data_IF_682342549476
#
_entry.id   IF_682342549476
#
_cell.length_a   1.000
_cell.length_b   1.000
_cell.length_c   1.000
_cell.angle_alpha   90.00
_cell.angle_beta   90.00
_cell.angle_gamma   90.00
#
_symmetry.space_group_name_H-M   'P 1'
#
loop_
_entity.id
_entity.type
_entity.pdbx_description
1 polymer ?
#
# COMPACT_ATOMS: atom_id res chain seq x y z
N UNK A 1 25.45 -0.36 -24.82
CA UNK A 1 24.46 -0.44 -24.80
C UNK A 1 23.51 0.91 -23.57
N UNK A 2 22.77 1.82 -24.41
CA UNK A 2 22.32 2.35 -23.41
C UNK A 2 20.60 1.95 -22.25
N UNK A 3 21.26 1.62 -21.56
CA UNK A 3 20.37 0.84 -20.70
C UNK A 3 19.08 1.96 -20.36
N UNK A 4 17.83 1.05 -21.17
CA UNK A 4 16.40 2.11 -20.88
C UNK A 4 16.63 1.90 -19.08
N UNK A 5 16.86 3.15 -19.01
CA UNK A 5 16.25 3.67 -17.25
C UNK A 5 14.92 3.46 -17.17
N UNK A 6 14.34 2.69 -16.92
CA UNK A 6 12.47 2.72 -16.28
C UNK A 6 12.83 3.34 -15.20
N UNK A 7 11.74 4.46 -15.67
CA UNK A 7 11.80 5.05 -14.23
C UNK A 7 10.76 4.91 -13.29
N UNK A 8 10.98 4.74 -12.41
CA UNK A 8 10.22 4.49 -10.93
C UNK A 8 9.01 5.45 -10.85
N UNK A 9 7.82 4.81 -9.94
CA UNK A 9 6.70 5.71 -9.45
C UNK A 9 6.33 5.80 -8.45
N UNK A 10 5.83 6.75 -7.45
CA UNK A 10 5.60 7.02 -6.11
C UNK A 10 4.14 6.55 -5.81
N UNK A 11 4.17 5.92 -4.81
CA UNK A 11 3.11 5.47 -4.03
C UNK A 11 2.97 5.89 -3.04
N UNK A 12 1.77 6.24 -1.96
CA UNK A 12 1.93 6.90 -1.13
C UNK A 12 0.37 6.35 -0.32
N UNK A 13 0.47 6.43 1.38
CA UNK A 13 -0.91 6.41 1.92
C UNK A 13 -1.54 7.88 2.45
N UNK A 14 -2.62 7.51 2.31
CA UNK A 14 -3.67 8.53 2.42
C UNK A 14 -4.85 8.00 3.35
N UNK A 15 -5.48 8.90 4.00
CA UNK A 15 -6.62 8.49 5.13
C UNK A 15 -6.48 9.15 6.55
N UNK A 16 -5.16 8.59 6.70
CA UNK A 16 -4.48 8.69 8.29
C UNK A 16 -4.95 10.62 9.50
N UNK A 17 -4.70 11.43 8.33
CA UNK A 17 -4.82 12.81 9.38
C UNK A 17 -5.78 13.75 8.14
N UNK A 18 -6.79 14.23 8.97
CA UNK A 18 -7.47 15.47 8.38
C UNK A 18 -6.69 16.69 7.76
N UNK A 19 -5.76 16.89 8.10
CA UNK A 19 -4.98 17.71 7.63
C UNK A 19 -3.91 17.39 6.21
N UNK A 20 -3.99 16.07 5.43
CA UNK A 20 -2.93 15.83 4.68
C UNK A 20 -3.84 16.22 3.27
N UNK A 21 -5.11 17.08 3.44
CA UNK A 21 -6.09 17.72 2.02
C UNK A 21 -6.45 15.98 1.41
N UNK A 22 -7.59 16.68 0.44
CA UNK A 22 -7.89 15.62 0.06
C UNK A 22 -7.48 14.46 -1.12
N UNK A 23 -8.34 13.91 -1.42
CA UNK A 23 -8.03 12.37 -2.47
C UNK A 23 -7.46 13.22 -3.49
N UNK A 24 -8.25 14.21 -3.61
CA UNK A 24 -8.20 14.91 -5.24
C UNK A 24 -6.87 15.80 -5.45
N UNK A 25 -6.85 16.41 -3.90
CA UNK A 25 -5.43 17.01 -3.73
C UNK A 25 -4.33 16.38 -4.25
N UNK A 26 -4.13 14.87 -3.59
CA UNK A 26 -3.09 13.88 -3.87
C UNK A 26 -3.00 13.76 -4.94
N UNK A 27 -3.79 13.21 -5.92
CA UNK A 27 -3.90 12.59 -7.23
C UNK A 27 -3.17 14.13 -7.88
N UNK A 28 -4.10 15.52 -7.57
CA UNK A 28 -3.35 16.54 -8.61
C UNK A 28 -2.26 16.87 -8.05
N UNK A 29 -1.48 16.51 -7.49
CA UNK A 29 0.07 16.65 -7.04
C UNK A 29 0.64 16.52 -8.50
N UNK A 30 0.38 15.62 -9.13
CA UNK A 30 1.53 14.55 -10.04
C UNK A 30 2.68 13.83 -9.42
N UNK A 31 2.83 14.08 -8.02
CA UNK A 31 3.46 12.97 -7.34
C UNK A 31 3.91 11.27 -6.98
N UNK A 32 2.72 11.02 -7.22
CA UNK A 32 1.77 9.73 -7.09
C UNK A 32 1.47 8.95 -8.29
N UNK A 33 1.88 7.57 -8.60
CA UNK A 33 0.80 7.17 -9.12
C UNK A 33 0.20 5.94 -8.59
N UNK A 34 0.23 5.69 -7.41
CA UNK A 34 -0.95 4.89 -6.23
C UNK A 34 -1.00 5.72 -4.89
N UNK A 35 -2.27 5.91 -4.90
CA UNK A 35 -2.49 6.47 -3.72
C UNK A 35 -3.44 4.96 -3.13
N UNK A 36 -3.03 4.75 -1.65
CA UNK A 36 -3.78 3.31 -0.28
C UNK A 36 -4.30 4.42 0.07
N UNK A 37 -5.68 4.38 0.01
CA UNK A 37 -6.79 4.98 1.03
C UNK A 37 -6.92 3.90 2.17
N UNK A 38 -6.51 4.60 3.45
CA UNK A 38 -6.50 3.85 4.86
C UNK A 38 -6.86 4.19 5.68
N UNK A 39 -7.75 3.32 6.38
CA UNK A 39 -7.99 1.89 6.42
C UNK A 39 -8.77 1.07 6.31
N UNK A 40 -9.36 0.18 6.30
CA UNK A 40 -10.11 -0.61 6.63
C UNK A 40 -9.83 -1.77 7.53
N UNK A 41 -9.72 -0.99 8.66
CA UNK A 41 -9.13 -1.35 10.11
C UNK A 41 -9.73 -2.11 11.41
N UNK A 42 -10.90 -2.92 10.55
CA UNK A 42 -11.77 -3.61 11.40
C UNK A 42 -12.28 -4.57 10.10
N UNK A 43 -12.05 -5.67 10.15
CA UNK A 43 -12.84 -6.78 8.92
C UNK A 43 -12.38 -8.36 9.65
N UNK A 44 -12.82 -9.24 9.44
CA UNK A 44 -13.11 -10.52 9.65
C UNK A 44 -13.47 -11.08 10.91
N UNK A 45 -13.51 -12.66 11.24
CA UNK A 45 -14.46 -13.28 13.33
C UNK A 45 -15.18 -12.70 13.24
N UNK A 46 -16.41 -12.37 12.18
CA UNK A 46 -17.48 -12.06 12.10
C UNK A 46 -17.95 -10.79 12.59
N UNK A 47 -17.04 -9.60 12.59
CA UNK A 47 -16.55 -8.81 12.88
C UNK A 47 -17.56 -8.23 11.65
N UNK A 48 -18.61 -6.97 11.86
CA UNK A 48 -19.18 -5.74 10.49
C UNK A 48 -17.52 -4.81 10.18
N UNK A 49 -17.31 -5.09 8.97
CA UNK A 49 -15.80 -4.57 8.42
C UNK A 49 -16.18 -3.01 8.86
N UNK A 50 -14.97 -2.14 8.98
CA UNK A 50 -15.07 -0.68 9.11
C UNK A 50 -13.74 0.06 8.90
N UNK A 51 -14.22 0.76 7.58
CA UNK A 51 -13.45 2.18 7.65
C UNK A 51 -12.78 3.15 8.51
N UNK A 52 -11.65 3.66 8.29
CA UNK A 52 -11.43 4.86 9.10
C UNK A 52 -10.62 5.56 8.85
N UNK A 53 -10.66 6.35 8.19
CA UNK A 53 -10.17 7.89 7.78
C UNK A 53 -10.21 9.30 8.34
N UNK A 54 -9.89 9.00 9.77
CA UNK A 54 -9.32 9.72 10.73
C UNK A 54 -10.79 10.78 10.59
N UNK A 55 -9.74 12.06 10.19
CA UNK A 55 -10.58 13.63 10.37
C UNK A 55 -11.84 13.67 9.20
N UNK A 56 -11.51 13.01 8.44
CA UNK A 56 -11.82 12.97 6.62
C UNK A 56 -13.29 12.90 6.74
N UNK A 57 -14.11 11.76 7.08
CA UNK A 57 -15.34 11.68 6.96
C UNK A 57 -15.21 10.29 8.23
N UNK A 58 -16.84 10.29 8.40
CA UNK A 58 -17.32 9.37 9.84
C UNK A 58 -18.15 8.33 8.43
N UNK A 59 -17.55 7.05 8.51
CA UNK A 59 -18.51 5.96 7.69
C UNK A 59 -19.73 5.59 7.93
N UNK A 60 -19.83 5.75 9.57
CA UNK A 60 -20.89 5.52 10.33
C UNK A 60 -22.48 6.25 9.53
N UNK A 61 -21.97 7.50 9.31
CA UNK A 61 -22.49 8.89 9.21
C UNK A 61 -23.53 8.91 7.10
N UNK A 62 -22.34 8.38 6.34
CA UNK A 62 -22.39 7.60 4.88
C UNK A 62 -21.92 9.03 4.34
N UNK A 63 -20.93 9.72 5.22
CA UNK A 63 -21.00 11.56 4.47
C UNK A 63 -19.25 10.83 3.86
N UNK A 64 -18.64 9.38 3.94
CA UNK A 64 -17.89 9.02 3.02
C UNK A 64 -17.57 9.01 1.75
N UNK A 65 -18.80 8.90 1.02
CA UNK A 65 -19.54 8.82 -0.16
C UNK A 65 -19.14 9.99 -0.97
N UNK A 66 -18.40 10.58 -0.58
CA UNK A 66 -17.87 11.89 -1.05
C UNK A 66 -16.78 11.93 -1.77
N UNK A 67 -15.89 10.88 -1.63
CA UNK A 67 -14.68 10.73 -2.19
C UNK A 67 -15.19 9.79 -3.88
N UNK A 68 -15.81 9.62 -3.78
CA UNK A 68 -16.28 8.93 -5.41
C UNK A 68 -15.87 9.57 -6.48
N UNK A 69 -16.25 10.57 -6.25
CA UNK A 69 -16.04 11.96 -7.58
C UNK A 69 -14.07 11.85 -7.56
N UNK A 70 -13.94 11.84 -6.61
CA UNK A 70 -12.28 11.95 -6.22
C UNK A 70 -11.58 10.87 -6.57
N UNK A 71 -11.84 9.73 -6.66
CA UNK A 71 -11.74 8.57 -6.92
C UNK A 71 -11.48 8.07 -8.33
N UNK A 72 -13.03 8.73 -8.70
CA UNK A 72 -12.80 8.78 -10.12
C UNK A 72 -11.88 9.65 -11.04
N UNK A 73 -11.87 11.16 -10.53
CA UNK A 73 -10.84 11.76 -11.03
C UNK A 73 -9.21 11.23 -10.65
N UNK A 74 -8.97 10.83 -9.37
CA UNK A 74 -7.48 10.18 -9.14
C UNK A 74 -7.18 9.61 -10.31
N UNK A 75 -8.08 8.39 -11.24
CA UNK A 75 -8.20 7.50 -11.94
C UNK A 75 -8.28 8.03 -13.31
N UNK A 76 -9.43 8.98 -13.96
CA UNK A 76 -8.74 10.00 -15.11
C UNK A 76 -7.82 10.06 -15.20
N UNK A 77 -6.73 10.86 -13.83
CA UNK A 77 -4.76 11.39 -14.25
C UNK A 77 -4.62 9.92 -13.98
N UNK A 78 -4.86 8.90 -14.03
CA UNK A 78 -4.10 7.78 -14.49
C UNK A 78 -3.29 7.24 -12.90
N UNK A 79 -3.65 7.62 -12.16
CA UNK A 79 -3.98 6.83 -10.68
C UNK A 79 -4.55 5.99 -10.34
N UNK A 80 -3.84 4.98 -9.63
CA UNK A 80 -4.51 3.70 -9.00
C UNK A 80 -4.49 4.20 -7.94
N UNK A 81 -6.19 3.73 -7.29
CA UNK A 81 -6.44 4.19 -6.23
C UNK A 81 -7.15 2.68 -5.44
N UNK A 82 -6.15 2.00 -4.22
CA UNK A 82 -6.35 1.13 -3.55
C UNK A 82 -7.30 1.10 -2.34
N UNK A 83 -8.01 0.09 -1.83
CA UNK A 83 -8.25 0.18 -0.38
C UNK A 83 -7.05 -0.84 0.50
N UNK A 84 -5.96 0.06 1.06
CA UNK A 84 -5.53 -0.49 2.47
C UNK A 84 -6.10 -1.79 3.18
N UNK A 85 -6.10 -2.61 3.70
CA UNK A 85 -6.58 -3.58 4.43
C UNK A 85 -5.62 -3.51 5.82
N UNK A 86 -6.02 -3.51 7.22
CA UNK A 86 -5.06 -3.33 7.94
C UNK A 86 -4.81 -2.37 8.91
N UNK A 87 -3.62 -1.99 8.60
CA UNK A 87 -2.69 -0.79 9.65
C UNK A 87 -1.93 -1.16 10.83
N UNK A 88 -0.93 -0.52 11.03
CA UNK A 88 -0.96 -0.63 12.85
C UNK A 88 -1.47 -1.15 13.68
N UNK A 89 -2.76 -0.14 13.92
CA UNK A 89 -3.81 -0.34 14.46
C UNK A 89 -5.13 -0.75 14.05
N UNK A 90 -5.69 -1.40 14.69
CA UNK A 90 -6.95 -2.33 14.09
C UNK A 90 -7.70 -3.36 14.95
N UNK A 91 -8.89 -3.87 14.41
CA UNK A 91 -8.89 -5.35 15.04
C UNK A 91 -9.72 -5.99 13.69
N UNK A 92 -8.43 -6.98 13.43
CA UNK A 92 -8.60 -7.65 11.99
C UNK A 92 -7.87 -9.06 12.51
N UNK A 93 -8.29 -9.75 11.25
CA UNK A 93 -7.82 -11.08 11.14
C UNK A 93 -8.82 -12.29 10.65
N UNK A 94 -8.04 -13.03 9.71
CA UNK A 94 -9.39 -14.12 9.31
C UNK A 94 -9.18 -15.73 10.04
N UNK A 95 -10.58 -16.44 10.21
CA UNK A 95 -10.56 -17.41 11.42
C UNK A 95 -10.88 -18.70 10.46
N UNK A 96 -10.97 -18.54 9.47
CA UNK A 96 -11.18 -19.76 8.46
C UNK A 96 -11.45 -19.02 7.16
N UNK A 97 -11.53 -20.55 6.07
CA UNK A 97 -11.43 -19.99 4.43
C UNK A 97 -12.65 -19.35 4.39
N UNK A 98 -13.92 -19.64 5.19
CA UNK A 98 -15.90 -19.31 4.90
C UNK A 98 -15.33 -17.60 5.39
N UNK A 99 -14.73 -17.43 6.10
CA UNK A 99 -14.29 -15.95 6.69
C UNK A 99 -13.59 -15.08 5.73
N UNK A 100 -11.85 -15.67 5.29
CA UNK A 100 -11.49 -15.08 4.01
C UNK A 100 -12.91 -15.06 2.88
N UNK A 101 -13.28 -16.24 2.41
CA UNK A 101 -14.15 -15.91 1.36
C UNK A 101 -15.00 -14.46 1.58
N UNK A 102 -15.91 -14.65 2.79
CA UNK A 102 -16.65 -13.56 3.00
C UNK A 102 -16.24 -12.16 2.98
N UNK A 103 -15.01 -12.00 3.85
CA UNK A 103 -14.32 -10.73 3.10
C UNK A 103 -14.08 -10.10 2.07
N UNK A 104 -13.66 -11.35 1.26
CA UNK A 104 -13.51 -10.96 -0.14
C UNK A 104 -14.71 -10.51 -0.91
N UNK A 105 -16.05 -11.32 -0.58
CA UNK A 105 -17.08 -11.04 -1.16
C UNK A 105 -17.74 -9.69 -0.77
N UNK A 106 -17.62 -9.18 0.54
CA UNK A 106 -17.48 -7.76 1.04
C UNK A 106 -17.03 -6.72 0.77
N UNK A 107 -15.16 -7.01 0.41
CA UNK A 107 -15.01 -5.90 -0.50
C UNK A 107 -15.27 -5.62 -2.18
N UNK A 108 -15.33 -7.38 -2.66
CA UNK A 108 -15.84 -6.93 -4.29
C UNK A 108 -17.17 -5.74 -4.01
N UNK A 109 -18.36 -6.47 -3.00
CA UNK A 109 -19.62 -5.86 -3.38
C UNK A 109 -19.53 -3.94 -2.73
N UNK A 110 -18.38 -3.80 -1.73
CA UNK A 110 -18.80 -2.85 -1.45
C UNK A 110 -17.77 -1.52 -1.85
N UNK A 111 -16.30 -2.07 -2.16
CA UNK A 111 -15.50 -1.79 -2.70
C UNK A 111 -14.84 -1.21 -4.68
N UNK A 112 -15.18 -2.56 -4.53
CA UNK A 112 -14.74 -2.91 -6.12
C UNK A 112 -16.21 -3.17 -6.83
N UNK A 113 -15.75 -4.06 -7.86
CA UNK A 113 -16.63 -4.27 -9.42
C UNK A 113 -17.96 -4.50 -9.24
N UNK A 114 -18.24 -5.58 -7.60
CA UNK A 114 -19.42 -5.54 -7.08
C UNK A 114 -20.80 -4.21 -7.09
N UNK A 115 -21.66 -5.43 -6.07
CA UNK A 115 -22.90 -4.21 -5.89
C UNK A 115 -23.16 -4.35 -4.63
N UNK A 116 -23.44 -3.48 -3.83
CA UNK A 116 -24.36 -3.24 -2.01
C UNK A 116 -24.51 -1.68 -2.12
N UNK A 117 -25.94 -1.74 -1.53
CA UNK A 117 -26.78 -0.59 -1.38
C UNK A 117 -26.09 0.77 -0.52
N UNK A 118 -25.09 0.20 -0.01
CA UNK A 118 -24.71 1.34 0.51
C UNK A 118 -23.04 1.19 0.98
N UNK A 119 -22.16 1.58 -0.19
CA UNK A 119 -21.13 1.45 -0.41
C UNK A 119 -20.07 2.60 0.39
N UNK A 120 -19.24 2.14 1.25
CA UNK A 120 -18.68 3.16 2.35
C UNK A 120 -17.89 4.73 1.62
N UNK A 121 -17.25 4.37 0.55
CA UNK A 121 -16.82 5.92 -0.74
C UNK A 121 -17.66 5.66 -1.70
N UNK A 122 -18.80 5.68 -1.57
CA UNK A 122 -19.78 5.54 -3.15
C UNK A 122 -19.48 4.86 -4.18
N UNK A 123 -20.23 5.15 -5.80
CA UNK A 123 -20.19 4.19 -6.05
C UNK A 123 -18.99 3.65 -6.80
N UNK A 124 -17.78 4.66 -6.94
CA UNK A 124 -16.79 4.61 -7.31
C UNK A 124 -16.04 2.89 -7.29
N UNK A 125 -15.73 2.03 -8.33
CA UNK A 125 -14.78 1.05 -8.02
C UNK A 125 -13.06 1.30 -7.70
N UNK A 126 -12.80 0.87 -6.94
CA UNK A 126 -11.52 0.95 -6.53
C UNK A 126 -10.75 -0.03 -7.84
N UNK A 127 -9.13 0.69 -7.75
CA UNK A 127 -8.48 -0.16 -8.77
C UNK A 127 -8.10 -1.97 -8.07
N UNK A 128 -8.37 -2.23 -6.77
CA UNK A 128 -7.68 -3.06 -6.07
C UNK A 128 -7.44 -2.88 -4.91
N UNK A 129 -6.70 -4.03 -4.11
CA UNK A 129 -6.61 -4.11 -2.60
C UNK A 129 -5.49 -4.31 -1.97
N UNK A 130 -4.99 -3.68 -1.35
CA UNK A 130 -3.46 -3.79 -0.20
C UNK A 130 -3.42 -4.29 1.15
N UNK A 131 -2.68 -5.09 1.35
CA UNK A 131 -2.80 -5.71 2.35
C UNK A 131 -1.83 -5.17 3.27
N UNK A 132 -1.83 -4.63 3.97
CA UNK A 132 -1.09 -3.88 5.22
C UNK A 132 -1.18 -4.18 6.28
N UNK A 133 -0.92 -5.84 6.20
CA UNK A 133 -1.18 -6.72 7.45
C UNK A 133 -0.43 -6.99 8.54
N UNK A 134 0.18 -5.65 9.82
CA UNK A 134 1.29 -5.24 10.59
C UNK A 134 0.90 -6.42 12.02
N UNK A 135 -0.35 -6.96 12.14
CA UNK A 135 -0.54 -7.74 13.36
C UNK A 135 -1.16 -9.08 13.38
N UNK A 136 -2.05 -9.94 14.50
CA UNK A 136 -2.15 -10.89 13.79
C UNK A 136 -1.85 -12.45 13.83
N UNK A 137 -2.50 -12.97 13.06
CA UNK A 137 -1.96 -14.73 12.66
C UNK A 137 -1.78 -14.28 11.13
N UNK A 138 -1.30 -15.57 10.86
CA UNK A 138 -0.91 -15.48 9.09
C UNK A 138 -1.66 -15.97 8.63
N UNK A 139 -3.15 -16.44 8.91
CA UNK A 139 -4.12 -17.87 8.30
C UNK A 139 -5.17 -17.03 7.35
N UNK A 140 -5.22 -17.52 6.26
CA UNK A 140 -6.12 -17.10 5.65
C UNK A 140 -5.57 -16.00 4.08
N UNK A 141 -4.92 -15.51 4.62
CA UNK A 141 -4.70 -14.33 3.95
C UNK A 141 -3.67 -14.39 2.12
N UNK A 142 -3.62 -15.19 1.74
CA UNK A 142 -3.35 -16.40 1.11
C UNK A 142 -4.37 -16.92 0.42
N UNK A 143 -5.34 -17.09 0.88
CA UNK A 143 -6.60 -17.62 0.15
C UNK A 143 -7.51 -16.28 0.17
N UNK A 144 -7.70 -15.01 1.05
CA UNK A 144 -8.32 -13.67 0.47
C UNK A 144 -7.56 -13.40 -0.68
N UNK A 145 -6.26 -13.51 -1.01
CA UNK A 145 -5.23 -12.88 -2.40
C UNK A 145 -6.48 -13.67 -3.29
N UNK A 146 -6.20 -15.25 -3.40
CA UNK A 146 -6.50 -15.82 -4.27
C UNK A 146 -8.02 -15.80 -4.21
N UNK A 147 -9.28 -15.44 -3.83
CA UNK A 147 -9.84 -15.21 -4.18
C UNK A 147 -10.46 -14.00 -4.26
N UNK A 148 -10.05 -12.62 -3.59
CA UNK A 148 -10.31 -11.40 -4.71
C UNK A 148 -9.28 -11.80 -5.82
N UNK A 149 -8.72 -12.16 -6.14
CA UNK A 149 -8.01 -12.37 -8.04
C UNK A 149 -9.02 -13.42 -8.72
N UNK A 150 -9.60 -13.81 -8.58
CA UNK A 150 -10.57 -14.50 -9.37
C UNK A 150 -11.75 -13.78 -9.79
N UNK A 151 -12.25 -12.79 -8.67
CA UNK A 151 -12.89 -11.75 -9.37
C UNK A 151 -12.63 -10.61 -10.53
N UNK A 152 -11.16 -11.01 -10.90
CA UNK A 152 -10.64 -10.17 -12.11
C UNK A 152 -10.99 -11.02 -13.68
N UNK A 153 -11.60 -11.76 -13.28
CA UNK A 153 -12.50 -12.54 -14.45
C UNK A 153 -13.65 -11.92 -14.89
N UNK A 154 -14.29 -11.55 -14.17
CA UNK A 154 -15.54 -10.69 -14.10
C UNK A 154 -15.73 -9.56 -14.68
N UNK A 155 -14.57 -8.75 -15.04
CA UNK A 155 -14.94 -7.78 -16.36
C UNK A 155 -13.01 -6.46 -15.82
N UNK A 156 -13.25 -6.08 -14.63
CA UNK A 156 -12.00 -4.98 -14.53
C UNK A 156 -11.16 -6.27 -13.79
N UNK A 157 -9.46 -5.84 -13.67
CA UNK A 157 -8.44 -6.33 -13.54
C UNK A 157 -8.70 -5.99 -12.01
N UNK A 158 -8.50 -7.15 -10.51
CA UNK A 158 -8.72 -6.30 -9.17
C UNK A 158 -7.16 -6.67 -9.37
N UNK A 159 -6.58 -5.51 -8.73
CA UNK A 159 -5.17 -5.18 -8.31
C UNK A 159 -4.80 -5.90 -6.81
N UNK A 160 -3.50 -6.26 -6.43
CA UNK A 160 -3.28 -7.01 -5.96
C UNK A 160 -2.10 -6.36 -5.08
N UNK A 161 -1.63 -6.04 -4.08
CA UNK A 161 -0.68 -5.17 -3.47
C UNK A 161 -0.52 -5.73 -2.14
N UNK A 162 0.56 -5.55 -1.45
CA UNK A 162 1.44 -5.63 -0.07
C UNK A 162 2.07 -4.89 0.51
N UNK A 163 2.24 -4.71 1.72
CA UNK A 163 3.00 -3.83 2.40
C UNK A 163 4.18 -4.36 3.57
N UNK A 164 4.99 -5.68 3.36
CA UNK A 164 5.20 -6.85 4.47
C UNK A 164 6.13 -5.59 5.25
N UNK A 165 6.67 -5.74 6.21
CA UNK A 165 7.33 -5.44 7.06
C UNK A 165 9.15 -6.26 6.11
N UNK A 166 10.01 -4.99 6.60
CA UNK A 166 11.35 -5.40 6.14
C UNK A 166 11.93 -6.60 6.42
N UNK A 167 11.68 -7.79 7.34
CA UNK A 167 12.20 -8.90 8.11
C UNK A 167 11.41 -9.75 6.90
N UNK A 168 12.66 -10.85 6.43
CA UNK A 168 12.42 -11.86 5.54
C UNK A 168 12.43 -13.37 6.28
N UNK A 169 11.71 -13.97 5.74
CA UNK A 169 10.38 -13.68 5.50
C UNK A 169 9.35 -12.88 6.31
N UNK A 170 8.38 -11.93 5.55
CA UNK A 170 6.89 -11.53 6.76
C UNK A 170 6.36 -12.56 7.77
N UNK A 171 6.15 -12.24 8.75
CA UNK A 171 5.09 -12.93 9.59
C UNK A 171 3.81 -13.26 9.58
N UNK A 172 3.34 -12.50 8.80
CA UNK A 172 1.81 -12.26 8.60
C UNK A 172 1.48 -12.41 7.01
N UNK A 173 2.46 -11.80 6.10
CA UNK A 173 2.30 -11.98 4.81
C UNK A 173 2.92 -12.80 3.80
N UNK A 174 3.63 -13.73 4.76
CA UNK A 174 4.15 -14.76 3.70
C UNK A 174 3.77 -16.01 2.72
N UNK A 175 2.54 -16.31 3.41
CA UNK A 175 1.95 -17.30 2.91
C UNK A 175 0.82 -16.85 1.49
N UNK A 176 0.62 -15.25 1.72
CA UNK A 176 -0.34 -14.89 0.56
C UNK A 176 1.01 -14.06 -0.07
N UNK A 177 2.31 -13.95 -0.10
CA UNK A 177 3.01 -13.51 -0.84
C UNK A 177 3.47 -14.17 -2.01
N UNK A 178 3.88 -15.82 -1.41
CA UNK A 178 3.91 -16.95 -1.70
C UNK A 178 3.22 -17.89 -2.96
N UNK A 179 1.98 -17.08 -2.97
CA UNK A 179 0.85 -17.46 -3.78
C UNK A 179 1.07 -16.61 -5.33
N UNK A 180 2.16 -15.84 -5.68
CA UNK A 180 2.87 -15.41 -6.96
C UNK A 180 1.19 -14.02 -7.42
N UNK A 181 0.45 -13.98 -6.48
CA UNK A 181 -0.50 -13.21 -7.25
C UNK A 181 -0.67 -11.76 -7.42
N UNK A 182 -0.02 -11.18 -5.91
CA UNK A 182 0.45 -9.41 -6.13
C UNK A 182 1.33 -9.38 -7.01
N UNK A 183 0.72 -8.21 -7.33
CA UNK A 183 1.22 -7.06 -8.93
C UNK A 183 2.35 -5.94 -8.00
N UNK A 184 2.28 -5.35 -7.11
CA UNK A 184 3.36 -4.97 -6.35
C UNK A 184 3.18 -4.93 -4.95
N UNK A 185 4.49 -4.82 -4.56
CA UNK A 185 5.43 -5.15 -2.57
C UNK A 185 5.92 -4.03 -2.11
N UNK A 186 5.52 -3.54 -1.53
CA UNK A 186 6.18 -2.06 -1.01
C UNK A 186 6.58 -2.98 0.02
N UNK A 187 7.98 -2.91 0.65
CA UNK A 187 8.38 -3.74 1.42
C UNK A 187 8.58 -2.09 2.57
N UNK A 188 8.26 -2.27 4.05
CA UNK A 188 8.27 -1.38 4.46
C UNK A 188 9.83 -1.38 5.60
N UNK A 189 10.89 -0.71 4.89
CA UNK A 189 11.86 -0.33 5.28
C UNK A 189 12.05 0.81 6.69
N UNK A 190 11.26 0.52 7.39
CA UNK A 190 11.22 1.57 8.89
C UNK A 190 10.73 0.51 10.42
N UNK A 191 10.80 1.03 11.02
CA UNK A 191 10.74 0.18 12.58
C UNK A 191 11.09 -1.08 12.73
N UNK A 192 12.03 -1.22 11.74
CA UNK A 192 12.90 -2.30 12.25
C UNK A 192 14.27 -2.43 11.90
N UNK A 193 14.80 -1.93 13.11
CA UNK A 193 16.43 -2.28 12.92
C UNK A 193 17.64 -3.34 12.52
N UNK A 194 17.26 -4.30 11.67
CA UNK A 194 17.79 -5.21 11.29
C UNK A 194 17.99 -5.44 9.73
N UNK A 195 16.67 -4.49 9.08
CA UNK A 195 16.74 -4.16 7.84
C UNK A 195 16.62 -2.94 7.65
N UNK A 196 16.65 -1.89 7.99
CA UNK A 196 16.21 -0.32 7.62
C UNK A 196 17.66 0.23 7.44
N UNK A 197 17.28 1.43 6.95
CA UNK A 197 18.38 2.22 7.21
C UNK A 197 18.82 2.74 8.52
N UNK A 198 20.25 3.34 8.96
CA UNK A 198 20.59 3.83 10.16
C UNK A 198 21.88 4.71 9.55
N UNK A 199 21.65 6.17 10.06
CA UNK A 199 22.68 7.12 10.42
C UNK A 199 24.22 6.84 9.52
N UNK A 200 23.88 7.26 8.21
CA UNK A 200 24.36 6.93 7.02
C UNK A 200 24.67 5.40 6.08
N UNK A 201 24.64 4.49 7.19
CA UNK A 201 24.76 3.35 6.35
C UNK A 201 23.14 2.66 5.61
N UNK A 202 23.28 2.26 4.49
CA UNK A 202 22.32 1.64 3.73
C UNK A 202 22.57 0.30 3.43
N UNK A 203 23.56 -0.64 4.30
CA UNK A 203 23.93 -2.18 3.89
C UNK A 203 22.83 -3.03 4.49
N UNK A 204 22.07 -2.46 5.54
CA UNK A 204 21.43 -3.48 5.90
C UNK A 204 19.63 -3.43 5.29
N UNK A 205 19.76 -2.53 4.84
CA UNK A 205 18.46 -2.41 3.87
C UNK A 205 18.62 -2.76 2.59
N UNK A 206 19.92 -2.64 1.66
CA UNK A 206 19.95 -3.41 0.84
C UNK A 206 20.25 -4.80 0.45
N UNK A 207 20.43 -5.23 1.76
CA UNK A 207 20.66 -6.75 1.46
C UNK A 207 19.59 -7.48 2.04
N UNK A 208 18.60 -6.90 2.74
CA UNK A 208 17.35 -6.92 3.04
C UNK A 208 16.36 -6.99 1.32
N UNK A 209 16.73 -5.44 0.43
CA UNK A 209 15.84 -5.77 -0.65
C UNK A 209 16.44 -6.52 -1.42
N UNK A 210 17.52 -6.98 -1.99
CA UNK A 210 17.81 -7.90 -2.22
C UNK A 210 17.47 -9.39 -2.48
N UNK A 211 17.40 -9.77 -1.09
CA UNK A 211 16.51 -10.72 -0.70
C UNK A 211 14.84 -10.78 -0.84
N UNK A 212 14.24 -9.95 -0.60
CA UNK A 212 13.21 -9.87 -1.05
C UNK A 212 12.50 -9.92 -2.52
N UNK A 213 13.48 -8.72 -3.65
CA UNK A 213 13.43 -9.10 -4.75
C UNK A 213 13.72 -10.05 -5.69
N UNK A 214 14.53 -10.70 -4.87
CA UNK A 214 15.04 -12.60 -5.30
C UNK A 214 13.65 -13.47 -4.82
N UNK A 215 13.11 -13.72 -3.55
CA UNK A 215 12.50 -14.34 -3.08
C UNK A 215 10.84 -14.61 -3.25
N UNK A 216 10.37 -13.38 -3.98
CA UNK A 216 8.90 -13.11 -4.22
C UNK A 216 8.65 -12.59 -5.44
N UNK A 217 7.67 -13.61 -6.04
CA UNK A 217 7.51 -12.94 -7.63
C UNK A 217 6.24 -12.11 -7.67
N UNK A 218 6.75 -11.18 -8.51
CA UNK A 218 5.27 -10.01 -8.82
C UNK A 218 5.21 -10.03 -10.20
N UNK A 219 4.23 -9.50 -10.18
CA UNK A 219 3.68 -9.50 -11.96
C UNK A 219 3.98 -7.49 -12.12
N UNK A 220 4.20 -6.76 -11.44
CA UNK A 220 4.58 -5.26 -11.66
C UNK A 220 5.71 -4.72 -11.02
N UNK A 221 6.15 -4.67 -9.57
CA UNK A 221 7.22 -4.27 -9.37
C UNK A 221 7.60 -4.31 -7.48
N UNK A 222 8.43 -4.13 -6.90
CA UNK A 222 8.98 -3.65 -5.52
C UNK A 222 9.04 -2.52 -5.50
N UNK A 223 8.44 -1.91 -4.58
CA UNK A 223 8.71 -0.88 -3.81
C UNK A 223 9.53 -0.19 -2.58
N UNK A 224 10.41 0.21 -2.28
CA UNK A 224 11.13 0.77 -1.70
C UNK A 224 10.45 1.62 -0.44
N UNK A 225 9.51 0.95 0.51
CA UNK A 225 8.94 2.03 1.73
C UNK A 225 9.71 2.42 2.54
N UNK A 226 9.48 3.83 2.53
CA UNK A 226 9.77 4.96 3.46
C UNK A 226 8.85 6.16 3.97
N UNK A 227 9.18 6.74 5.43
CA UNK A 227 8.93 7.30 6.06
C UNK A 227 9.24 8.45 5.71
N UNK A 228 7.88 9.42 5.13
CA UNK A 228 8.29 11.06 4.72
C UNK A 228 8.72 11.69 5.72
N UNK A 229 9.27 11.53 6.44
CA UNK A 229 9.87 12.22 7.86
C UNK A 229 10.30 11.35 8.75
N UNK A 230 11.09 11.94 9.90
CA UNK A 230 11.34 11.36 11.25
C UNK A 230 10.08 11.51 12.01
N UNK A 231 9.20 11.85 12.06
CA UNK A 231 7.68 11.87 13.00
C UNK A 231 6.97 11.10 12.33
N UNK A 232 7.45 10.54 11.30
CA UNK A 232 6.21 9.19 10.32
C UNK A 232 6.16 7.82 10.85
N UNK A 233 7.41 7.70 11.62
CA UNK A 233 7.77 6.33 11.93
C UNK A 233 8.78 6.21 13.30
N UNK A 234 9.31 5.54 14.00
CA UNK A 234 9.75 5.22 15.17
C UNK A 234 11.35 5.50 15.24
N UNK A 235 11.43 4.75 13.72
CA UNK A 235 13.09 4.53 13.18
C UNK A 235 13.10 4.01 11.95
N UNK A 236 14.37 4.50 10.68
CA UNK A 236 14.34 3.98 9.36
C UNK A 236 14.27 5.24 8.99
N UNK A 237 13.97 6.10 9.14
CA UNK A 237 13.95 7.56 8.02
C UNK A 237 14.99 7.70 7.44
N UNK A 238 14.80 8.33 6.10
CA UNK A 238 16.22 8.31 4.99
C UNK A 238 15.89 9.78 4.29
N UNK A 239 16.99 10.39 5.01
CA UNK A 239 17.45 11.83 4.59
C UNK A 239 17.11 11.88 2.92
N UNK A 240 16.41 13.09 2.09
CA UNK A 240 16.36 12.91 0.45
C UNK A 240 17.64 12.75 -0.06
N UNK A 241 18.56 13.22 0.64
CA UNK A 241 20.22 12.97 -0.39
C UNK A 241 21.00 12.37 0.22
N UNK A 242 20.56 11.50 1.22
CA UNK A 242 21.15 9.80 1.55
C UNK A 242 20.26 8.71 0.26
N UNK A 243 18.63 8.69 0.47
CA UNK A 243 17.79 8.21 -0.11
C UNK A 243 18.63 8.14 -1.63
N UNK A 244 18.42 9.60 -2.38
CA UNK A 244 19.29 9.84 -3.44
C UNK A 244 20.35 9.24 -4.04
N UNK A 245 21.37 9.45 -3.13
CA UNK A 245 23.20 8.92 -2.98
C UNK A 245 23.80 7.42 -2.70
N UNK A 246 23.00 7.40 -1.96
CA UNK A 246 23.39 5.85 -0.92
C UNK A 246 22.47 4.87 -1.28
N UNK A 247 21.34 4.64 -1.59
CA UNK A 247 20.09 4.01 -1.57
C UNK A 247 19.78 3.27 -2.66
N UNK A 248 19.16 4.87 -3.39
CA UNK A 248 18.22 4.39 -4.49
C UNK A 248 19.04 3.50 -6.03
N UNK A 249 21.05 3.99 -5.98
CA UNK A 249 21.79 3.02 -6.81
C UNK A 249 21.67 1.93 -6.36
N UNK A 250 21.62 1.33 -5.11
CA UNK A 250 21.71 -0.24 -4.67
C UNK A 250 20.07 -0.70 -5.33
N UNK A 251 19.01 0.19 -4.91
CA UNK A 251 17.67 -0.60 -5.16
C UNK A 251 17.73 -0.64 -6.78
N UNK A 252 17.65 0.19 -7.32
CA UNK A 252 17.27 0.33 -8.93
C UNK A 252 18.25 -0.86 -9.75
N UNK A 253 19.23 -1.39 -8.82
CA UNK A 253 20.04 -2.88 -9.68
C UNK A 253 18.67 -3.63 -9.78
N UNK A 254 17.77 -3.82 -9.44
CA UNK A 254 16.62 -5.00 -9.28
C UNK A 254 16.10 -5.22 -10.64
N UNK A 255 16.05 -6.09 -10.87
CA UNK A 255 15.01 -5.76 -12.39
C UNK A 255 13.66 -5.61 -12.26
N UNK A 256 12.70 -5.75 -11.17
CA UNK A 256 12.08 -5.95 -10.41
C UNK A 256 11.39 -4.16 -9.75
N UNK A 257 12.54 -3.67 -9.92
CA UNK A 257 12.44 -1.82 -8.97
C UNK A 257 11.01 -1.42 -9.80
N UNK A 258 10.30 -1.10 -8.97
CA UNK A 258 8.85 -0.14 -9.29
C UNK A 258 8.81 1.25 -9.00
N UNK A 259 9.73 1.53 -8.01
CA UNK A 259 9.73 3.04 -7.20
C UNK A 259 10.10 2.86 -5.87
N UNK A 260 9.06 3.48 -5.31
CA UNK A 260 9.45 3.95 -3.28
C UNK A 260 7.62 4.03 -3.03
N UNK A 261 7.67 3.71 -1.74
CA UNK A 261 6.46 3.86 -1.10
C UNK A 261 6.43 4.90 0.05
N UNK A 262 5.99 6.17 0.24
CA UNK A 262 5.81 6.63 0.84
C UNK A 262 4.63 7.10 1.85
N UNK A 263 5.39 6.84 3.37
CA UNK A 263 4.57 6.64 4.73
C UNK A 263 4.63 7.90 5.42
N UNK A 264 3.88 8.76 5.21
CA UNK A 264 2.66 9.16 4.55
C UNK A 264 2.28 10.25 3.97
N UNK A 265 1.28 10.39 3.45
CA UNK A 265 0.70 11.47 3.01
C UNK A 265 1.03 12.92 3.61
N UNK A 266 0.18 12.91 4.77
CA UNK A 266 0.24 13.91 5.94
C UNK A 266 2.08 14.55 5.80
N UNK A 267 3.14 13.54 6.33
CA UNK A 267 4.15 14.11 6.50
C UNK A 267 5.06 14.10 5.19
N UNK A 268 4.35 13.50 4.28
CA UNK A 268 4.70 14.00 2.79
C UNK A 268 4.51 16.00 2.73
N UNK A 269 3.44 16.10 2.97
CA UNK A 269 2.93 17.51 2.56
C UNK A 269 3.78 18.46 3.70
N UNK A 270 4.14 17.79 4.74
CA UNK A 270 4.90 18.49 5.40
C UNK A 270 6.25 18.81 5.57
N UNK A 271 6.72 18.32 4.79
CA UNK A 271 8.34 17.94 4.19
C UNK A 271 9.04 18.01 3.23
N UNK A 272 7.81 17.55 2.32
CA UNK A 272 8.19 17.91 0.27
C UNK A 272 9.24 17.01 0.29
N UNK A 273 8.68 15.59 0.86
CA UNK A 273 9.94 14.39 0.40
C UNK A 273 9.87 14.01 -0.85
N UNK A 274 8.59 13.64 -1.18
CA UNK A 274 8.11 12.94 -2.71
C UNK A 274 8.96 13.91 -3.81
N UNK A 275 8.45 15.32 -3.78
CA UNK A 275 8.89 16.54 -4.18
C UNK A 275 10.04 16.02 -4.39
N UNK A 276 11.36 15.96 -3.58
CA UNK A 276 12.83 16.12 -3.50
C UNK A 276 13.77 14.99 -4.45
N UNK A 277 12.58 13.50 -3.87
CA UNK A 277 13.58 12.57 -4.88
C UNK A 277 12.71 11.90 -6.28
N UNK A 278 11.86 12.87 -6.51
CA UNK A 278 10.80 12.78 -7.64
C UNK A 278 11.60 12.01 -8.62
N UNK A 279 12.54 12.94 -9.51
CA UNK A 279 13.67 12.80 -10.52
C UNK A 279 14.62 11.98 -10.47
N UNK A 280 14.43 11.40 -9.12
CA UNK A 280 15.63 10.27 -8.92
C UNK A 280 15.05 8.39 -8.88
N UNK A 281 13.96 8.24 -8.58
CA UNK A 281 13.01 7.63 -8.76
C UNK A 281 12.59 6.96 -9.83
#
# INVERSE_FOLDING_TARGET
MVGISQAGNIAVYWGQNGNEGTLVDACNSGLYAYVMVSFLSTFGNGQTPALNLAGHCDPLSGNCNVFSSDITTCQSNGVKVLLSLGGGAGSYGLSSTEDAQSVATYLWDNFLGGSASSRPLGDAALDGIDFDIETGNSAHYDELATFLSQYSAQGRKVYLTAAPQCPYPDASLAPALQTGLFDNVWVQFYNNPPCQYASGDASNLQSAWNTWTSSVKVSGGFYLGVPASTAAAGSGYVPPGDLTSAVLPGVKSASNYGGIMVWDRYNDVQNSYSSQVKDSV
#
